data_IF_519913101628
#
_entry.id   IF_519913101628
#
_cell.length_a   1.000
_cell.length_b   1.000
_cell.length_c   1.000
_cell.angle_alpha   90.00
_cell.angle_beta   90.00
_cell.angle_gamma   90.00
#
_symmetry.space_group_name_H-M   'P 1'
#
loop_
_entity.id
_entity.type
_entity.pdbx_description
1 polymer ?
#
# COMPACT_ATOMS: atom_id res chain seq x y z
N UNK A 1 -18.02 3.97 1.82
CA UNK A 1 -16.88 3.97 0.70
C UNK A 1 -16.74 2.49 0.47
N UNK A 2 -16.42 2.25 -1.32
CA UNK A 2 -16.49 0.82 -1.51
C UNK A 2 -14.71 0.32 -1.15
N UNK A 3 -15.43 -0.77 -1.53
CA UNK A 3 -14.00 -1.89 -0.68
C UNK A 3 -12.90 -1.81 -1.56
N UNK A 4 -12.07 -1.57 -0.54
CA UNK A 4 -10.61 -1.64 -1.32
C UNK A 4 -9.90 -2.95 -1.94
N UNK A 5 -10.43 -4.21 -1.44
CA UNK A 5 -10.49 -5.39 -1.12
C UNK A 5 -10.31 -5.48 -2.59
N UNK A 6 -11.48 -4.95 -3.57
CA UNK A 6 -12.67 -5.43 -4.48
C UNK A 6 -11.51 -4.98 -6.00
N UNK A 7 -10.86 -3.59 -5.49
CA UNK A 7 -9.71 -3.29 -6.28
C UNK A 7 -8.91 -3.76 -6.49
N UNK A 8 -8.36 -4.81 -5.23
CA UNK A 8 -7.33 -5.74 -5.34
C UNK A 8 -7.80 -6.85 -5.91
N UNK A 9 -8.94 -7.66 -5.73
CA UNK A 9 -9.42 -8.79 -6.45
C UNK A 9 -9.30 -8.37 -7.72
N UNK A 10 -9.87 -7.37 -8.48
CA UNK A 10 -10.18 -7.11 -9.63
C UNK A 10 -8.44 -6.85 -10.60
N UNK A 11 -7.46 -6.77 -10.26
CA UNK A 11 -6.46 -6.33 -10.09
C UNK A 11 -5.50 -8.07 -10.87
N UNK A 12 -5.97 -8.55 -9.92
CA UNK A 12 -5.42 -10.36 -9.93
C UNK A 12 -5.47 -10.81 -11.38
N UNK A 13 -6.24 -10.91 -12.17
CA UNK A 13 -6.25 -11.71 -13.21
C UNK A 13 -5.57 -11.32 -14.46
N UNK A 14 -5.64 -9.71 -14.34
CA UNK A 14 -5.07 -8.80 -15.47
C UNK A 14 -3.76 -9.11 -15.32
N UNK A 15 -3.10 -9.00 -14.02
CA UNK A 15 -1.92 -9.30 -13.61
C UNK A 15 -1.08 -10.61 -14.05
N UNK A 16 -1.68 -11.25 -13.75
CA UNK A 16 -1.09 -12.68 -13.79
C UNK A 16 -1.29 -12.94 -15.50
N UNK A 17 -2.12 -12.35 -16.45
CA UNK A 17 -2.04 -12.26 -17.29
C UNK A 17 -0.78 -11.20 -18.10
N UNK A 18 -0.88 -10.49 -17.75
CA UNK A 18 0.60 -9.53 -17.58
C UNK A 18 1.92 -10.01 -17.94
N UNK A 19 1.94 -10.99 -16.10
CA UNK A 19 3.21 -12.03 -16.18
C UNK A 19 3.65 -12.77 -16.98
N UNK A 20 2.56 -13.38 -17.86
CA UNK A 20 2.17 -14.44 -18.52
C UNK A 20 2.78 -14.13 -20.01
N UNK A 21 2.96 -12.46 -20.33
CA UNK A 21 3.36 -11.60 -21.32
C UNK A 21 4.85 -11.08 -21.29
N UNK A 22 5.29 -10.50 -20.62
CA UNK A 22 6.53 -9.94 -20.03
C UNK A 22 6.94 -10.22 -18.55
N UNK A 23 7.20 -11.77 -18.86
CA UNK A 23 7.69 -11.93 -17.65
C UNK A 23 8.78 -11.46 -16.74
N UNK A 24 9.72 -11.28 -17.60
CA UNK A 24 11.18 -10.89 -17.27
C UNK A 24 11.10 -9.60 -16.88
N UNK A 25 9.95 -8.46 -17.05
CA UNK A 25 9.91 -6.95 -16.51
C UNK A 25 9.44 -7.57 -15.13
N UNK A 26 8.55 -8.15 -15.28
CA UNK A 26 7.57 -8.26 -13.64
C UNK A 26 8.60 -8.87 -12.45
N UNK A 27 9.04 -10.08 -13.25
CA UNK A 27 10.42 -10.38 -12.59
C UNK A 27 11.26 -9.55 -12.01
N UNK A 28 12.06 -8.56 -12.64
CA UNK A 28 12.79 -7.36 -12.60
C UNK A 28 12.55 -6.19 -11.79
N UNK A 29 10.53 -6.08 -11.64
CA UNK A 29 10.13 -5.46 -10.77
C UNK A 29 10.07 -5.85 -9.54
N UNK A 30 9.61 -7.03 -9.35
CA UNK A 30 9.73 -8.15 -8.15
C UNK A 30 10.94 -8.03 -7.47
N UNK A 31 12.66 -8.38 -8.24
CA UNK A 31 13.69 -8.60 -7.13
C UNK A 31 14.11 -6.48 -6.93
N UNK A 32 13.48 -5.57 -7.70
CA UNK A 32 13.77 -4.74 -7.13
C UNK A 32 12.79 -3.89 -5.94
N UNK A 33 11.63 -4.35 -5.77
CA UNK A 33 10.74 -4.31 -5.11
C UNK A 33 11.35 -4.45 -4.12
N UNK A 34 11.74 -6.47 -4.11
CA UNK A 34 12.37 -7.06 -2.79
C UNK A 34 13.68 -6.13 -1.90
N UNK A 35 14.86 -6.01 -2.97
CA UNK A 35 15.46 -5.16 -2.52
C UNK A 35 15.16 -3.80 -1.96
N UNK A 36 14.35 -2.85 -2.34
CA UNK A 36 14.12 -2.19 -1.71
C UNK A 36 13.48 -1.69 -0.21
N UNK A 37 12.69 -2.91 -0.63
CA UNK A 37 11.68 -2.96 0.97
C UNK A 37 12.36 -3.85 2.06
N UNK A 38 13.33 -4.39 1.40
CA UNK A 38 14.48 -5.31 2.62
C UNK A 38 14.74 -3.94 4.03
N UNK A 39 14.84 -4.54 5.08
CA UNK A 39 14.98 -4.64 5.99
C UNK A 39 16.28 -3.84 6.04
N UNK A 40 16.87 -2.22 6.76
CA UNK A 40 18.35 -1.77 6.61
C UNK A 40 17.82 -1.00 8.02
N UNK A 41 19.11 -0.05 7.34
CA UNK A 41 18.78 0.88 8.70
C UNK A 41 17.75 1.25 8.90
N UNK A 42 16.51 1.39 7.95
CA UNK A 42 15.12 2.23 7.64
C UNK A 42 14.57 0.64 8.26
N UNK A 43 13.69 0.08 8.98
CA UNK A 43 12.76 -1.17 9.31
C UNK A 43 12.05 -1.35 8.20
N UNK A 44 11.69 -2.14 8.02
CA UNK A 44 10.78 -2.61 7.28
C UNK A 44 8.94 -2.56 6.98
N UNK A 45 8.83 -1.60 8.75
CA UNK A 45 7.33 -1.18 8.73
C UNK A 45 7.59 0.44 8.65
N UNK A 46 8.84 1.29 8.50
CA UNK A 46 9.70 2.27 8.07
C UNK A 46 9.07 2.39 5.95
N UNK A 47 9.61 1.59 5.99
CA UNK A 47 9.36 1.40 4.75
C UNK A 47 7.93 1.44 3.81
N UNK A 48 7.48 0.32 4.97
CA UNK A 48 6.33 0.51 4.12
C UNK A 48 5.04 1.42 4.46
N UNK A 49 5.00 2.17 5.87
CA UNK A 49 4.58 3.64 5.99
C UNK A 49 5.19 4.54 4.69
N UNK A 50 6.25 4.55 4.33
CA UNK A 50 6.63 5.72 3.23
C UNK A 50 5.98 5.46 1.86
N UNK A 51 6.10 3.88 1.78
CA UNK A 51 5.50 3.52 0.16
C UNK A 51 4.05 3.77 -0.18
N UNK A 52 2.97 3.68 1.65
CA UNK A 52 1.74 4.28 1.60
C UNK A 52 1.70 5.61 1.69
N UNK A 53 2.08 6.34 2.16
CA UNK A 53 2.57 7.94 1.78
C UNK A 53 2.64 8.32 0.47
N UNK A 54 3.59 7.78 -0.15
CA UNK A 54 3.63 8.19 -1.65
C UNK A 54 2.70 7.57 -2.76
N UNK A 55 2.12 6.05 -2.51
CA UNK A 55 0.65 5.68 -3.09
C UNK A 55 -0.20 7.34 -2.90
N UNK A 56 -0.67 7.60 -1.71
CA UNK A 56 -1.33 8.58 -1.23
C UNK A 56 -1.17 9.17 -2.28
N UNK A 57 0.00 10.56 -2.13
CA UNK A 57 0.46 10.99 -3.28
C UNK A 57 0.61 10.91 -4.55
N UNK A 58 0.56 10.20 -4.89
CA UNK A 58 0.25 8.97 -6.23
C UNK A 58 -0.94 8.98 -6.80
N UNK A 59 -2.14 8.81 -5.52
CA UNK A 59 -3.37 8.46 -5.76
C UNK A 59 -3.61 6.98 -6.57
N UNK A 60 -2.49 6.23 -6.10
CA UNK A 60 -2.90 4.79 -6.71
C UNK A 60 -3.60 3.63 -6.07
N UNK A 61 -4.71 3.82 -5.89
CA UNK A 61 -5.65 2.40 -5.09
C UNK A 61 -4.99 1.43 -4.79
N UNK A 62 -4.54 0.83 -6.28
CA UNK A 62 -3.79 -0.70 -5.98
C UNK A 62 -2.64 -0.85 -5.72
N UNK A 63 -1.78 0.91 -4.93
CA UNK A 63 -0.60 0.72 -4.29
C UNK A 63 -0.86 1.06 -2.63
N UNK A 64 -2.07 1.53 -2.77
CA UNK A 64 -2.47 2.01 -1.24
C UNK A 64 -3.16 0.94 -0.68
N UNK A 65 -3.67 0.03 -1.40
CA UNK A 65 -4.10 -1.56 -1.29
C UNK A 65 -2.84 -2.18 -0.62
N UNK A 66 -1.87 -2.54 -1.51
CA UNK A 66 -0.52 -2.97 -0.95
C UNK A 66 0.00 -2.71 -0.12
N UNK A 67 0.41 -1.41 0.20
CA UNK A 67 1.19 -1.17 1.12
C UNK A 67 0.78 -1.00 2.62
N UNK A 68 -0.68 -0.61 2.70
CA UNK A 68 -1.43 -0.58 3.79
C UNK A 68 -1.42 -2.45 4.07
N UNK A 69 -1.62 -3.23 3.59
CA UNK A 69 -1.45 -4.33 3.88
C UNK A 69 -0.53 -5.27 4.13
N UNK A 70 0.34 -4.36 3.78
CA UNK A 70 2.08 -4.34 3.65
C UNK A 70 2.72 -3.83 5.14
N UNK A 71 2.11 -2.85 5.66
CA UNK A 71 1.92 -1.98 6.73
C UNK A 71 1.78 -2.98 7.91
N UNK A 72 0.12 -3.71 7.62
CA UNK A 72 0.17 -4.66 8.60
C UNK A 72 0.79 -5.46 9.10
N UNK A 73 1.04 -6.29 8.07
CA UNK A 73 2.24 -7.13 8.24
C UNK A 73 3.25 -6.86 9.07
N UNK A 74 3.79 -6.16 8.89
CA UNK A 74 4.97 -5.69 9.75
C UNK A 74 4.59 -5.15 10.65
N UNK A 75 3.46 -5.58 11.07
CA UNK A 75 3.25 -4.73 12.83
C UNK A 75 2.27 -3.34 13.08
N UNK A 76 2.26 -2.59 11.81
CA UNK A 76 1.85 -1.01 12.36
C UNK A 76 0.54 -1.05 12.89
N UNK A 77 0.11 -0.45 13.58
CA UNK A 77 -0.83 0.60 14.56
C UNK A 77 -1.78 1.24 13.42
N UNK A 78 -3.43 0.68 14.04
CA UNK A 78 -3.91 1.70 13.20
C UNK A 78 -3.41 3.08 13.48
N UNK A 79 -2.81 3.69 14.56
CA UNK A 79 -2.42 5.14 14.88
C UNK A 79 -1.42 5.62 14.22
N UNK A 80 -0.11 4.85 13.99
CA UNK A 80 0.89 4.79 13.12
C UNK A 80 0.55 4.86 11.56
N UNK A 81 -0.47 4.03 11.38
CA UNK A 81 -1.42 4.68 9.58
C UNK A 81 -1.84 5.94 10.05
N UNK A 82 -2.46 6.35 10.67
CA UNK A 82 -3.00 7.68 10.90
C UNK A 82 -2.11 9.01 11.02
N UNK A 83 -0.72 8.63 11.71
CA UNK A 83 0.22 9.74 11.38
C UNK A 83 0.62 9.85 10.52
N UNK A 84 1.12 8.52 9.37
CA UNK A 84 1.69 8.68 8.14
C UNK A 84 0.76 9.41 7.42
N UNK A 85 -0.37 9.10 7.44
CA UNK A 85 -1.73 9.42 6.51
C UNK A 85 -1.36 11.26 6.83
N UNK A 86 -1.07 12.06 8.25
CA UNK A 86 -1.19 12.84 8.12
C UNK A 86 -0.20 13.90 8.10
N UNK A 87 1.17 12.99 7.54
CA UNK A 87 2.43 13.67 6.70
C UNK A 87 1.52 13.74 5.36
N UNK A 88 1.00 12.61 4.75
CA UNK A 88 0.72 12.75 3.42
C UNK A 88 -0.54 14.20 2.89
N UNK A 89 -0.79 14.09 3.99
CA UNK A 89 -1.69 15.66 3.95
C UNK A 89 -1.31 16.58 3.76
N UNK A 90 -0.26 16.93 4.79
CA UNK A 90 0.63 18.29 5.49
C UNK A 90 1.40 18.67 3.87
N UNK A 91 1.67 17.47 3.19
CA UNK A 91 2.78 17.64 1.97
C UNK A 91 1.67 17.91 1.10
N UNK A 92 0.68 17.14 0.88
CA UNK A 92 -0.35 17.13 -0.64
C UNK A 92 -1.65 18.24 -0.30
N UNK A 93 -2.18 18.23 0.68
CA UNK A 93 -3.12 19.48 0.61
C UNK A 93 -4.74 18.97 0.59
N UNK A 94 -5.75 19.37 -0.19
CA UNK A 94 -6.59 18.97 -0.05
C UNK A 94 -6.96 17.57 -0.69
N UNK A 95 -6.31 17.30 -2.39
CA UNK A 95 -6.26 15.64 -2.17
C UNK A 95 -5.87 14.62 -1.11
N UNK A 96 -4.67 15.19 -0.35
CA UNK A 96 -4.52 14.14 0.66
C UNK A 96 -5.07 14.05 1.89
N UNK A 97 -6.43 14.93 1.78
CA UNK A 97 -7.34 14.86 2.64
C UNK A 97 -8.82 13.68 2.11
N UNK A 98 -8.57 13.97 0.57
CA UNK A 98 -9.47 12.72 0.26
C UNK A 98 -9.15 11.86 -0.17
N UNK A 99 -7.81 11.32 -0.38
CA UNK A 99 -7.12 10.52 -0.83
C UNK A 99 -6.50 9.34 0.53
N UNK A 100 -6.13 10.46 1.68
CA UNK A 100 -5.86 9.72 3.05
C UNK A 100 -6.72 8.75 3.50
N UNK A 101 -8.07 8.77 3.31
CA UNK A 101 -8.76 8.41 4.16
C UNK A 101 -9.14 6.59 3.80
N UNK A 102 -8.70 6.54 2.67
CA UNK A 102 -8.49 5.61 1.57
C UNK A 102 -7.18 4.10 2.15
N UNK A 103 -6.32 5.25 2.79
CA UNK A 103 -5.30 4.12 3.18
C UNK A 103 -6.24 3.51 4.40
N UNK A 104 -6.61 4.51 5.62
CA UNK A 104 -7.03 4.16 6.72
C UNK A 104 -8.28 2.90 6.11
N UNK A 105 -9.20 3.60 5.29
CA UNK A 105 -10.05 2.63 5.21
C UNK A 105 -9.37 1.04 4.94
N UNK A 106 -8.36 0.78 3.75
CA UNK A 106 -7.76 -0.24 2.97
C UNK A 106 -7.43 -0.92 4.48
N UNK A 107 -6.46 -0.16 5.55
CA UNK A 107 -6.32 -1.00 6.57
C UNK A 107 -7.13 -1.66 7.43
N UNK A 108 -8.14 -0.95 7.54
CA UNK A 108 -9.14 -1.43 8.76
C UNK A 108 -10.07 -2.49 7.77
N UNK A 109 -10.18 -2.46 6.87
CA UNK A 109 -10.65 -3.58 5.75
C UNK A 109 -9.96 -5.08 6.29
N UNK A 110 -8.48 -4.57 5.63
CA UNK A 110 -7.20 -5.96 6.29
C UNK A 110 -7.20 -6.59 7.45
N UNK A 111 -7.48 -5.69 8.64
CA UNK A 111 -6.86 -5.86 10.11
C UNK A 111 -8.01 -6.72 10.06
N UNK A 112 -9.80 -6.19 9.57
CA UNK A 112 -10.72 -6.91 9.99
C UNK A 112 -10.68 -8.75 9.29
N UNK A 113 -10.01 -8.43 8.09
CA UNK A 113 -10.28 -9.94 7.54
C UNK A 113 -9.29 -10.70 8.18
N UNK A 114 -8.26 -10.38 8.76
CA UNK A 114 -6.72 -11.18 9.86
C UNK A 114 -7.61 -11.20 10.79
N UNK A 115 -8.64 -10.69 11.64
CA UNK A 115 -9.47 -11.47 13.02
C UNK A 115 -10.08 -12.30 12.43
N UNK A 116 -10.88 -12.62 11.53
CA UNK A 116 -11.42 -13.28 11.72
C UNK A 116 -11.35 -14.63 11.21
#
# INVERSE_FOLDING_TARGET
MESMDTIREGLRQPALDLQGLIPEVLKGYAQLSKAAMAEGDLSGLTKELLAMVISITRECDGCIVAHTRGALRQGATRQQVAEAIGVAIAMNGGPGTVWGPRALHAYDEAAAARSA
#
